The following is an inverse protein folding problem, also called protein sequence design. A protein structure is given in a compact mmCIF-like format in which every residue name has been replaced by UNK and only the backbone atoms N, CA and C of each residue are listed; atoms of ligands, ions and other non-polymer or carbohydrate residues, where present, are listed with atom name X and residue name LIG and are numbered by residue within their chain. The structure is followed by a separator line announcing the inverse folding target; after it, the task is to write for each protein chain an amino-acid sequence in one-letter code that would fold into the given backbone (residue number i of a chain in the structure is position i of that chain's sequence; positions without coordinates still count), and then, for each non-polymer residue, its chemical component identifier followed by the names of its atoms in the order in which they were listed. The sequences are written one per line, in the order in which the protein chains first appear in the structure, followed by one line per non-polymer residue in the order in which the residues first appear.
data_IF_403243598843
#
_entry.id   IF_403243598843
#
_cell.length_a   1.000
_cell.length_b   1.000
_cell.length_c   1.000
_cell.angle_alpha   90.00
_cell.angle_beta   90.00
_cell.angle_gamma   90.00
#
_symmetry.space_group_name_H-M   'P 1'
#
loop_
_entity.id
_entity.type
_entity.pdbx_description
1 polymer ?
#
# COMPACT_ATOMS: atom_id res chain seq x y z
N UNK A 1 -35.20 30.45 6.33
CA UNK A 1 -33.72 30.02 6.57
C UNK A 1 -33.66 30.46 7.49
N UNK A 2 -32.57 29.31 7.86
CA UNK A 2 -32.74 29.34 9.67
C UNK A 2 -31.49 30.57 10.05
N UNK A 3 -31.77 31.11 11.51
CA UNK A 3 -31.27 32.72 11.75
C UNK A 3 -29.84 31.99 12.47
N UNK A 4 -28.64 32.88 12.19
CA UNK A 4 -27.71 32.67 12.10
C UNK A 4 -27.09 32.56 13.20
N UNK A 5 -26.34 31.60 14.49
CA UNK A 5 -26.42 31.59 16.19
C UNK A 5 -24.84 31.54 16.31
N UNK A 6 -24.35 32.75 16.99
CA UNK A 6 -23.80 32.15 18.05
C UNK A 6 -23.16 30.62 18.48
N UNK A 7 -22.24 30.08 18.86
CA UNK A 7 -22.41 28.73 19.33
C UNK A 7 -22.20 29.01 20.39
N UNK A 8 -22.15 28.21 21.53
CA UNK A 8 -21.79 27.95 22.91
C UNK A 8 -20.23 27.50 22.60
N UNK A 9 -19.77 27.80 24.00
CA UNK A 9 -18.23 27.81 23.95
C UNK A 9 -17.51 26.30 24.18
N UNK A 10 -18.52 25.25 24.63
CA UNK A 10 -18.31 23.83 24.67
C UNK A 10 -19.18 23.08 23.53
N UNK A 11 -20.11 23.81 22.62
CA UNK A 11 -20.17 23.19 21.42
C UNK A 11 -19.13 23.28 20.22
N UNK A 12 -18.94 24.77 19.77
CA UNK A 12 -17.64 25.27 19.35
C UNK A 12 -16.29 24.23 19.60
N UNK A 13 -16.31 24.01 21.06
CA UNK A 13 -14.91 23.12 21.57
C UNK A 13 -15.28 21.53 20.46
N UNK A 14 -16.68 20.86 21.25
CA UNK A 14 -16.94 19.71 19.90
C UNK A 14 -16.73 19.37 19.17
N UNK A 15 -17.04 20.32 18.41
CA UNK A 15 -17.13 20.82 16.69
C UNK A 15 -15.80 20.53 16.74
N UNK A 16 -14.58 21.35 16.85
CA UNK A 16 -13.24 21.31 16.87
C UNK A 16 -12.92 20.33 16.84
N UNK A 17 -12.94 19.56 18.20
CA UNK A 17 -12.66 18.33 18.51
C UNK A 17 -12.89 16.93 17.76
N UNK A 18 -14.01 17.36 16.97
CA UNK A 18 -14.80 16.33 15.85
C UNK A 18 -13.97 16.30 14.75
N UNK A 19 -13.26 17.12 14.72
CA UNK A 19 -12.11 17.68 13.11
C UNK A 19 -11.15 16.77 13.54
N UNK A 20 -10.31 16.81 14.54
CA UNK A 20 -8.70 16.44 15.19
C UNK A 20 -8.98 15.18 15.50
N UNK A 21 -9.63 14.76 16.26
CA UNK A 21 -9.86 13.54 16.64
C UNK A 21 -11.19 12.55 16.45
N UNK A 22 -10.99 12.05 15.62
CA UNK A 22 -12.13 10.96 14.93
C UNK A 22 -12.13 9.85 15.64
N UNK A 23 -11.07 9.17 16.66
CA UNK A 23 -11.07 7.42 16.95
C UNK A 23 -9.97 7.72 17.58
N UNK A 24 -9.89 6.67 18.56
CA UNK A 24 -8.71 6.09 19.28
C UNK A 24 -7.61 6.37 19.00
N UNK A 25 -7.36 5.97 17.99
CA UNK A 25 -5.88 6.39 17.03
C UNK A 25 -5.96 7.41 17.00
N UNK A 26 -6.66 8.27 16.79
CA UNK A 26 -6.12 9.53 16.25
C UNK A 26 -5.89 10.63 17.26
N UNK A 27 -6.37 10.58 18.65
CA UNK A 27 -5.82 10.65 19.97
C UNK A 27 -4.51 10.01 20.08
N UNK A 28 -4.15 8.85 20.23
CA UNK A 28 -2.48 7.73 19.91
C UNK A 28 -1.55 8.77 19.48
N UNK A 29 -2.00 9.09 17.50
CA UNK A 29 -1.32 9.77 17.02
C UNK A 29 -0.98 11.34 17.76
N UNK A 30 -1.90 11.96 17.52
CA UNK A 30 -1.41 13.35 18.20
C UNK A 30 -0.62 13.46 19.59
N UNK A 31 -0.51 12.62 20.69
CA UNK A 31 0.11 12.47 22.03
C UNK A 31 1.22 12.16 21.54
N UNK A 32 1.49 10.99 20.80
CA UNK A 32 3.08 10.48 20.34
C UNK A 32 3.81 11.68 19.52
N UNK A 33 3.05 12.44 18.75
CA UNK A 33 3.69 13.82 18.07
C UNK A 33 3.87 14.59 18.94
N UNK A 34 3.56 14.78 19.81
CA UNK A 34 3.31 15.69 20.96
C UNK A 34 4.90 15.59 21.71
N UNK A 35 4.91 14.06 22.30
CA UNK A 35 5.89 13.53 22.23
C UNK A 35 7.53 13.40 21.92
N UNK A 36 7.25 13.22 20.42
CA UNK A 36 8.66 13.13 19.83
C UNK A 36 8.95 14.78 19.46
N UNK A 37 8.21 15.52 19.45
CA UNK A 37 8.32 17.28 19.17
C UNK A 37 9.11 17.56 20.71
N UNK A 38 8.76 16.70 21.45
CA UNK A 38 9.06 17.14 23.14
C UNK A 38 10.54 16.40 23.08
N UNK A 39 10.97 16.05 22.30
CA UNK A 39 12.58 15.41 21.71
C UNK A 39 12.60 13.78 22.57
N UNK A 40 11.15 13.23 23.08
CA UNK A 40 11.77 12.15 23.78
C UNK A 40 12.31 10.79 22.91
N UNK A 41 12.85 9.99 23.92
CA UNK A 41 13.71 8.56 23.63
C UNK A 41 12.78 7.70 23.28
N UNK A 42 11.93 7.85 24.56
CA UNK A 42 11.15 6.26 24.66
C UNK A 42 9.88 6.83 24.93
N UNK A 43 8.98 5.87 24.23
CA UNK A 43 7.56 6.42 24.44
C UNK A 43 6.55 5.15 24.20
N UNK A 44 5.94 4.76 25.82
CA UNK A 44 5.21 3.73 26.30
C UNK A 44 3.29 4.35 25.94
N UNK A 45 2.80 3.22 25.24
CA UNK A 45 1.38 3.18 24.97
C UNK A 45 0.53 2.14 25.83
N UNK A 46 -0.30 2.44 26.09
CA UNK A 46 -1.37 1.33 26.59
C UNK A 46 -2.53 1.89 26.57
N UNK A 47 -3.45 0.69 26.05
CA UNK A 47 -4.82 0.90 25.45
C UNK A 47 -5.52 -0.14 26.30
N UNK A 48 -6.62 -0.34 26.30
CA UNK A 48 -7.98 -0.85 26.61
C UNK A 48 -9.46 -0.63 26.61
N UNK A 49 -9.74 -1.71 25.97
CA UNK A 49 -11.29 -2.07 25.22
C UNK A 49 -10.79 -1.29 23.69
N UNK A 50 -9.92 -1.37 22.75
CA UNK A 50 -9.92 -0.63 21.95
C UNK A 50 -9.19 1.08 21.88
N UNK A 51 -9.12 1.25 23.03
CA UNK A 51 -8.78 2.70 23.44
C UNK A 51 -9.92 3.43 24.09
N UNK A 52 -10.71 2.80 24.02
CA UNK A 52 -12.45 3.68 24.00
C UNK A 52 -12.39 3.54 25.88
N UNK A 53 -11.83 2.84 26.60
CA UNK A 53 -11.86 2.93 27.89
C UNK A 53 -11.10 3.47 28.54
N UNK A 54 -9.72 3.60 28.12
CA UNK A 54 -8.57 4.14 28.69
C UNK A 54 -7.08 4.01 27.42
N UNK A 55 -6.55 4.88 27.10
CA UNK A 55 -5.42 5.65 26.59
C UNK A 55 -4.48 6.03 27.83
N UNK A 56 -2.98 5.49 27.81
CA UNK A 56 -2.05 6.21 28.36
C UNK A 56 -0.84 6.16 27.55
N UNK A 57 -0.21 7.46 27.40
CA UNK A 57 0.89 7.65 26.58
C UNK A 57 1.77 8.38 27.77
N UNK A 58 2.95 7.65 27.86
CA UNK A 58 4.18 8.19 28.92
C UNK A 58 5.35 8.42 27.62
N UNK A 59 5.60 9.41 27.72
CA UNK A 59 7.37 9.89 27.75
C UNK A 59 8.35 10.55 28.45
N UNK A 60 9.50 10.15 27.59
CA UNK A 60 10.73 10.83 28.49
C UNK A 60 11.05 11.94 27.92
N UNK A 61 10.43 12.85 27.43
CA UNK A 61 10.68 14.29 26.74
C UNK A 61 11.15 15.33 27.68
N UNK A 62 11.30 16.53 27.75
CA UNK A 62 11.36 17.64 28.02
C UNK A 62 10.91 18.51 28.84
N UNK A 63 9.57 17.46 28.80
CA UNK A 63 8.18 17.81 30.30
C UNK A 63 8.03 19.16 30.04
N UNK A 64 6.88 19.81 30.59
CA UNK A 64 6.23 20.71 31.06
C UNK A 64 6.84 21.23 32.74
N UNK A 65 6.42 23.10 32.46
CA UNK A 65 6.70 23.91 33.57
C UNK A 65 4.96 24.13 34.04
N UNK A 66 4.64 24.05 35.57
CA UNK A 66 3.49 24.24 35.81
C UNK A 66 2.05 25.39 34.81
N UNK A 67 2.80 26.34 34.80
CA UNK A 67 2.15 27.40 34.28
C UNK A 67 2.08 26.88 32.33
N UNK A 68 2.97 26.02 31.91
CA UNK A 68 3.23 26.06 30.53
C UNK A 68 1.93 24.47 30.51
N UNK A 69 2.12 23.29 31.65
CA UNK A 69 1.38 22.68 31.57
C UNK A 69 -0.19 23.12 31.57
N UNK A 70 -0.77 23.99 32.18
CA UNK A 70 -2.10 24.72 32.30
C UNK A 70 -2.37 25.44 30.68
N UNK A 71 -1.41 26.17 30.38
CA UNK A 71 -1.27 26.62 28.79
C UNK A 71 -1.54 26.02 27.99
N UNK A 72 -0.78 24.77 28.06
CA UNK A 72 -1.05 23.44 27.04
C UNK A 72 -2.39 22.75 26.94
N UNK A 73 -3.22 22.87 27.61
CA UNK A 73 -4.57 22.51 27.68
C UNK A 73 -5.48 23.96 27.24
N UNK A 74 -5.63 25.49 27.01
CA UNK A 74 -5.81 26.13 26.36
C UNK A 74 -5.61 25.92 24.81
N UNK A 75 -6.53 26.80 24.09
CA UNK A 75 -7.02 26.53 22.65
C UNK A 75 -5.81 27.98 22.16
N UNK A 76 -5.57 27.77 21.15
CA UNK A 76 -4.10 28.47 20.24
C UNK A 76 -3.08 28.93 21.22
N UNK A 77 -2.88 28.14 21.89
CA UNK A 77 -1.48 27.96 22.61
C UNK A 77 -0.18 26.74 21.91
N UNK A 78 1.00 27.45 21.44
CA UNK A 78 1.83 26.53 20.67
C UNK A 78 2.93 26.86 21.34
N UNK A 79 4.07 26.22 21.78
CA UNK A 79 5.40 26.85 21.73
C UNK A 79 6.08 26.57 20.01
N UNK A 80 5.60 26.27 19.22
CA UNK A 80 5.94 25.06 17.73
C UNK A 80 5.97 26.44 16.96
N UNK A 81 5.16 27.59 16.77
CA UNK A 81 5.01 28.21 16.09
C UNK A 81 5.09 29.95 16.49
N UNK A 82 6.08 31.11 15.89
CA UNK A 82 6.00 32.86 16.40
C UNK A 82 6.05 33.39 14.99
N UNK A 83 5.95 32.91 14.25
CA UNK A 83 5.44 33.90 12.88
C UNK A 83 4.70 33.27 11.89
N UNK A 84 4.34 34.12 11.06
CA UNK A 84 3.61 33.73 9.64
C UNK A 84 4.12 33.15 9.05
N UNK A 85 5.72 33.54 8.88
CA UNK A 85 6.55 32.52 8.12
C UNK A 85 6.65 30.82 8.32
N UNK A 86 6.72 31.12 9.60
CA UNK A 86 6.86 29.56 9.80
C UNK A 86 6.17 28.15 9.54
N UNK A 87 4.76 29.01 9.32
CA UNK A 87 4.09 28.37 7.67
C UNK A 87 4.20 27.19 6.78
N UNK A 88 5.63 27.94 6.33
CA UNK A 88 6.07 27.66 5.19
C UNK A 88 6.59 26.80 5.42
N UNK A 89 7.36 26.77 6.08
CA UNK A 89 8.56 25.41 6.92
C UNK A 89 8.49 24.82 7.81
N UNK A 90 7.77 24.06 7.97
CA UNK A 90 6.75 22.97 9.04
C UNK A 90 7.79 21.82 9.65
N UNK A 91 8.94 22.12 10.44
CA UNK A 91 9.53 21.06 10.98
C UNK A 91 9.17 20.08 12.23
N UNK A 92 8.28 20.67 12.67
CA UNK A 92 7.42 20.22 13.72
C UNK A 92 6.30 19.36 13.48
N UNK A 93 5.76 17.97 14.44
CA UNK A 93 4.85 17.29 13.63
C UNK A 93 3.39 17.73 14.13
N UNK A 94 3.32 18.31 15.27
CA UNK A 94 2.22 19.68 15.74
C UNK A 94 2.58 20.67 15.57
N UNK A 95 1.62 21.81 15.22
CA UNK A 95 2.04 23.56 15.52
C UNK A 95 0.36 23.78 15.12
N UNK A 96 -0.77 22.93 15.58
CA UNK A 96 -1.81 23.94 15.90
C UNK A 96 -2.32 24.85 17.11
N UNK A 97 -1.62 24.07 18.34
CA UNK A 97 -2.24 24.49 19.73
C UNK A 97 -3.40 23.70 19.70
N UNK A 98 -3.76 22.66 19.13
CA UNK A 98 -5.05 22.15 19.51
C UNK A 98 -5.71 20.76 19.57
N UNK A 99 -4.53 20.43 19.45
CA UNK A 99 -4.67 19.02 19.67
C UNK A 99 -5.56 18.20 21.23
N UNK A 100 -3.55 19.05 22.34
CA UNK A 100 -4.89 18.23 23.53
C UNK A 100 -6.02 18.50 24.30
N UNK A 101 -6.16 20.05 24.34
CA UNK A 101 -7.30 20.81 24.08
C UNK A 101 -8.64 19.93 23.56
N UNK A 102 -8.37 20.06 22.17
CA UNK A 102 -9.10 19.39 21.69
C UNK A 102 -9.45 17.82 22.11
N UNK A 103 -9.00 16.96 22.31
CA UNK A 103 -8.75 16.07 23.39
C UNK A 103 -9.31 15.90 24.32
N UNK A 104 -9.00 16.76 25.37
CA UNK A 104 -9.09 17.13 26.26
C UNK A 104 -10.93 17.49 26.58
N UNK A 105 -11.36 18.34 25.80
CA UNK A 105 -13.00 18.77 25.67
C UNK A 105 -14.08 17.10 25.44
N UNK A 106 -13.37 16.05 25.19
CA UNK A 106 -13.94 14.80 24.65
C UNK A 106 -13.76 13.44 25.40
N UNK A 107 -12.86 13.92 26.33
CA UNK A 107 -12.49 12.66 27.59
C UNK A 107 -12.58 13.34 28.83
N UNK A 108 -12.30 12.80 29.65
CA UNK A 108 -11.71 12.50 31.47
C UNK A 108 -10.03 12.09 31.06
N UNK A 109 -9.65 13.74 31.06
CA UNK A 109 -7.93 13.83 30.80
C UNK A 109 -7.44 13.32 32.12
N UNK A 110 -6.58 13.54 32.22
CA UNK A 110 -5.15 13.47 33.19
C UNK A 110 -4.03 13.65 32.52
N UNK A 111 -3.41 14.64 32.74
CA UNK A 111 -2.13 15.12 32.36
C UNK A 111 -0.74 15.65 33.82
N UNK A 112 -0.24 14.26 34.16
CA UNK A 112 1.21 14.25 34.85
C UNK A 112 2.62 14.72 34.05
N UNK A 113 3.05 15.88 34.35
CA UNK A 113 4.01 16.28 33.67
C UNK A 113 5.52 16.39 34.64
N UNK A 114 6.51 16.52 34.18
CA UNK A 114 8.01 17.18 34.98
C UNK A 114 8.63 17.90 33.97
N UNK A 115 9.19 19.43 33.89
CA UNK A 115 10.32 19.85 33.05
C UNK A 115 11.19 19.19 33.66
N UNK A 116 12.43 19.26 32.85
CA UNK A 116 13.61 19.17 33.36
C UNK A 116 14.33 20.38 34.22
N UNK A 117 14.70 20.21 35.07
CA UNK A 117 15.69 20.92 36.45
C UNK A 117 14.12 21.41 37.24
N UNK A 118 13.42 20.72 37.02
CA UNK A 118 11.72 21.06 37.90
C UNK A 118 12.09 20.24 39.08
N UNK A 119 12.13 20.45 40.62
CA UNK A 119 12.25 19.44 42.27
C UNK A 119 10.52 18.78 41.92
N UNK A 120 9.89 19.22 41.28
CA UNK A 120 8.05 18.52 41.01
C UNK A 120 7.43 18.74 40.25
N UNK A 121 6.73 17.83 39.90
CA UNK A 121 5.75 17.61 38.90
C UNK A 121 4.39 18.19 39.05
N UNK A 122 3.86 18.54 38.16
CA UNK A 122 2.01 18.75 38.02
C UNK A 122 1.32 17.98 37.85
N UNK A 123 0.19 17.44 38.01
CA UNK A 123 -0.52 17.09 37.79
C UNK A 123 -2.26 17.98 37.80
N UNK A 124 -2.76 17.66 36.61
CA UNK A 124 -3.80 18.35 36.09
C UNK A 124 -4.76 17.24 35.88
N UNK A 125 -6.20 17.38 35.90
CA UNK A 125 -7.16 16.75 35.54
C UNK A 125 -8.69 17.50 35.16
N UNK A 126 -8.51 17.06 34.15
CA UNK A 126 -9.67 18.03 33.19
C UNK A 126 -10.77 16.99 32.73
N UNK A 127 -12.06 17.73 32.75
CA UNK A 127 -13.47 16.82 32.19
C UNK A 127 -13.87 17.44 31.44
N UNK A 128 -13.91 16.85 30.51
CA UNK A 128 -14.76 17.37 28.99
C UNK A 128 -14.19 19.17 28.67
N UNK A 129 -12.99 19.19 28.98
CA UNK A 129 -12.44 20.44 28.21
C UNK A 129 -12.74 21.77 29.80
N UNK A 130 -13.06 20.95 30.97
CA UNK A 130 -13.09 22.07 31.90
C UNK A 130 -11.84 21.41 33.11
N UNK A 131 -10.74 21.99 33.45
CA UNK A 131 -9.65 21.67 34.29
C UNK A 131 -10.75 21.78 36.00
N UNK A 132 -10.91 20.62 36.07
CA UNK A 132 -10.95 20.50 37.86
C UNK A 132 -10.16 20.45 38.78
N UNK A 133 -8.76 19.82 38.33
CA UNK A 133 -7.90 20.08 39.52
C UNK A 133 -6.31 20.22 39.21
N UNK A 134 -5.71 21.19 40.05
CA UNK A 134 -4.17 21.11 39.28
C UNK A 134 -3.74 21.25 41.05
N UNK A 135 -2.56 19.99 40.88
CA UNK A 135 -1.94 20.31 42.01
C UNK A 135 -0.48 19.84 41.87
N UNK A 136 0.64 19.78 42.58
CA UNK A 136 2.19 19.16 42.51
C UNK A 136 2.11 17.57 42.93
N UNK A 137 2.98 16.77 42.22
CA UNK A 137 2.93 15.21 42.52
C UNK A 137 4.77 15.31 41.96
N UNK A 138 4.75 13.97 42.92
CA UNK A 138 6.12 13.63 42.16
C UNK A 138 6.21 13.09 41.10
N UNK A 139 6.82 13.15 40.39
CA UNK A 139 7.14 12.31 38.73
C UNK A 139 8.70 12.80 37.71
N UNK A 140 9.12 11.46 37.44
CA UNK A 140 9.91 11.92 36.85
C UNK A 140 9.92 12.65 35.68
N UNK A 141 11.00 13.14 35.12
CA UNK A 141 10.73 14.05 33.70
C UNK A 141 10.27 13.49 32.91
N UNK A 142 9.48 14.22 32.13
CA UNK A 142 8.70 13.88 30.72
C UNK A 142 7.07 14.19 31.15
N UNK A 143 6.39 13.42 30.80
CA UNK A 143 4.82 13.80 30.70
C UNK A 143 4.41 12.02 30.04
N UNK A 144 3.50 12.09 31.37
CA UNK A 144 2.38 11.27 31.21
C UNK A 144 1.03 11.52 30.39
N UNK A 145 0.12 11.46 29.91
CA UNK A 145 -1.21 11.89 29.21
C UNK A 145 -1.89 10.65 29.68
N UNK A 146 -3.05 10.44 30.38
CA UNK A 146 -4.05 9.64 30.35
C UNK A 146 -5.58 9.94 29.92
N UNK A 147 -6.34 8.91 29.26
CA UNK A 147 -7.15 9.09 28.70
C UNK A 147 -8.50 8.32 29.11
N UNK A 148 -9.74 8.69 29.85
CA UNK A 148 -10.48 7.81 30.30
C UNK A 148 -11.73 8.15 29.35
N UNK A 149 -12.88 6.87 29.01
CA UNK A 149 -13.84 7.02 28.37
C UNK A 149 -13.65 8.06 27.31
N UNK A 150 -13.69 7.95 26.33
CA UNK A 150 -13.50 8.83 25.21
C UNK A 150 -14.61 9.06 24.87
N UNK A 151 -15.38 9.74 23.98
CA UNK A 151 -16.25 10.00 23.43
C UNK A 151 -17.47 10.43 24.60
N UNK A 152 -17.19 10.08 26.05
CA UNK A 152 -18.29 10.34 26.90
C UNK A 152 -18.98 10.99 27.01
N UNK A 153 -19.49 12.24 26.33
CA UNK A 153 -20.14 13.47 26.23
C UNK A 153 -20.35 13.37 24.88
N UNK A 154 -20.12 12.47 23.93
CA UNK A 154 -20.62 12.70 22.40
C UNK A 154 -21.01 10.89 21.69
N UNK A 155 -22.24 10.55 22.56
CA UNK A 155 -22.82 9.43 22.49
C UNK A 155 -23.14 9.14 20.45
N UNK A 156 -23.17 10.03 19.48
CA UNK A 156 -23.29 9.72 18.57
C UNK A 156 -22.10 9.00 17.86
N UNK A 157 -21.30 9.85 18.38
CA UNK A 157 -18.83 9.55 17.89
C UNK A 157 -19.32 7.87 18.61
N UNK A 158 -19.22 8.20 19.51
CA UNK A 158 -19.24 6.73 20.76
C UNK A 158 -19.44 5.39 19.15
N UNK A 159 -20.92 5.58 19.07
CA UNK A 159 -21.36 4.62 18.48
C UNK A 159 -21.18 4.43 17.33
N UNK A 160 -19.96 5.18 16.03
CA UNK A 160 -19.69 5.30 15.20
C UNK A 160 -17.70 4.61 15.46
N UNK A 161 -17.80 4.50 16.76
CA UNK A 161 -16.32 2.89 16.50
C UNK A 161 -16.88 1.95 16.30
N UNK A 162 -15.86 1.50 15.88
CA UNK A 162 -15.84 -0.41 15.37
C UNK A 162 -15.77 -0.87 16.94
N UNK A 163 -15.91 -2.28 16.48
CA UNK A 163 -15.18 -3.45 17.50
C UNK A 163 -13.81 -3.04 17.96
N UNK A 164 -13.82 -3.33 19.34
CA UNK A 164 -12.28 -3.26 20.32
C UNK A 164 -11.36 -3.68 19.55
N UNK A 165 -11.40 -4.86 18.69
CA UNK A 165 -10.21 -5.22 18.01
C UNK A 165 -9.65 -4.91 16.75
N UNK A 166 -10.62 -3.86 16.61
CA UNK A 166 -10.48 -3.26 15.30
C UNK A 166 -10.05 -1.92 15.43
N UNK A 167 -10.43 -1.23 16.64
CA UNK A 167 -9.76 -0.19 16.97
C UNK A 167 -8.06 -0.15 17.36
N UNK A 168 -8.07 -1.42 18.24
CA UNK A 168 -6.59 -1.74 19.01
C UNK A 168 -5.52 -2.00 17.56
N UNK A 169 -6.35 -3.16 16.84
CA UNK A 169 -5.82 -3.09 15.23
C UNK A 169 -4.95 -1.83 14.76
N UNK A 170 -5.83 -0.79 14.74
CA UNK A 170 -5.55 0.35 14.35
C UNK A 170 -4.55 1.25 14.83
N UNK A 171 -4.88 1.12 16.22
CA UNK A 171 -3.66 1.75 16.84
C UNK A 171 -2.25 1.10 17.23
N UNK A 172 -2.35 -0.24 17.00
CA UNK A 172 -1.23 -1.24 17.35
C UNK A 172 -0.24 -0.97 15.69
N UNK A 173 -1.35 -0.50 14.17
CA UNK A 173 -0.86 -0.38 12.91
C UNK A 173 -0.20 0.96 13.16
N UNK A 174 -0.73 2.30 13.86
CA UNK A 174 -0.06 3.40 13.98
C UNK A 174 1.09 3.54 14.52
N UNK A 175 1.30 2.92 15.84
CA UNK A 175 2.28 3.00 16.77
C UNK A 175 3.26 1.94 15.73
N UNK A 176 3.20 0.95 15.14
CA UNK A 176 4.22 0.23 14.20
C UNK A 176 4.33 1.29 13.01
N UNK A 177 3.43 2.02 12.85
CA UNK A 177 4.23 3.38 11.75
C UNK A 177 5.30 4.13 12.21
N UNK A 178 4.61 4.71 13.19
CA UNK A 178 5.48 6.05 14.09
C UNK A 178 7.14 5.30 14.49
N UNK A 179 7.28 3.69 14.71
CA UNK A 179 8.15 3.32 15.23
C UNK A 179 8.99 3.03 13.96
N UNK A 180 8.75 2.74 12.72
CA UNK A 180 9.30 3.14 11.90
C UNK A 180 10.13 3.99 11.16
N UNK A 181 8.93 5.20 11.26
CA UNK A 181 9.14 6.61 10.88
C UNK A 181 10.70 7.38 12.03
N UNK A 182 10.82 6.76 12.86
CA UNK A 182 11.57 7.37 14.44
C UNK A 182 12.43 6.03 14.99
N UNK A 183 12.98 5.60 14.25
CA UNK A 183 14.33 4.13 14.53
C UNK A 183 14.65 4.77 15.83
N UNK A 184 15.19 6.21 15.76
CA UNK A 184 16.24 6.80 17.23
C UNK A 184 15.22 6.47 18.25
N UNK A 185 14.30 6.08 18.71
CA UNK A 185 13.50 6.23 19.76
C UNK A 185 12.43 4.64 19.65
N UNK A 186 12.70 4.52 21.09
CA UNK A 186 12.31 3.15 21.73
C UNK A 186 10.24 3.48 21.71
N UNK A 187 10.13 2.35 21.93
CA UNK A 187 8.54 1.69 21.58
C UNK A 187 8.19 0.96 22.41
N UNK A 188 7.10 1.53 23.40
CA UNK A 188 6.44 0.14 23.34
C UNK A 188 4.67 0.14 23.34
N UNK A 189 3.75 -0.47 23.36
CA UNK A 189 2.71 -0.82 23.12
C UNK A 189 1.91 -1.91 24.10
N UNK A 190 1.27 -1.79 25.13
CA UNK A 190 0.34 -2.93 25.70
C UNK A 190 -1.06 -2.40 25.01
N UNK A 191 -1.56 -3.86 24.88
CA UNK A 191 -3.38 -3.48 24.80
C UNK A 191 -3.66 -4.96 25.39
N UNK A 192 -4.53 -4.44 26.30
CA UNK A 192 -5.49 -5.48 27.55
C UNK A 192 -4.86 -6.44 28.41
N UNK A 193 -3.26 -5.62 29.06
CA UNK A 193 -2.02 -6.30 29.40
C UNK A 193 -1.43 -6.92 28.69
N UNK A 194 -1.52 -7.26 27.31
CA UNK A 194 -0.59 -8.11 26.62
C UNK A 194 0.47 -7.18 25.78
N UNK A 195 1.22 -7.00 26.09
CA UNK A 195 2.90 -6.56 24.56
C UNK A 195 2.43 -6.84 23.11
N UNK A 196 2.38 -5.70 22.55
CA UNK A 196 2.05 -5.70 21.08
C UNK A 196 3.32 -5.65 20.70
N UNK A 197 3.68 -4.41 20.76
CA UNK A 197 5.08 -3.55 20.09
C UNK A 197 5.89 -3.53 21.31
N UNK A 198 7.15 -3.93 20.82
CA UNK A 198 8.03 -3.44 22.03
C UNK A 198 9.59 -3.60 20.83
N UNK A 199 10.27 -2.52 21.32
CA UNK A 199 11.57 -2.20 20.22
C UNK A 199 12.36 -1.10 20.64
N UNK A 200 13.27 -1.09 20.84
CA UNK A 200 14.30 -0.62 21.79
C UNK A 200 14.83 0.89 20.66
N UNK A 201 15.57 1.50 21.03
CA UNK A 201 16.33 3.00 19.80
C UNK A 201 16.97 2.02 19.29
N UNK A 202 16.54 2.14 17.90
CA UNK A 202 17.81 1.19 17.16
C UNK A 202 18.61 2.74 16.30
N UNK A 203 19.87 2.38 15.42
CA UNK A 203 20.62 3.13 15.27
C UNK A 203 20.11 3.13 13.43
N UNK A 204 19.99 2.09 13.27
CA UNK A 204 19.50 2.44 11.52
C UNK A 204 17.77 1.99 11.32
N UNK A 205 17.58 1.81 9.99
CA UNK A 205 15.82 1.70 10.03
C UNK A 205 15.76 0.42 9.62
N UNK A 206 16.71 -0.10 9.16
CA UNK A 206 16.93 -1.75 8.84
C UNK A 206 16.86 -2.31 10.26
N UNK A 207 17.76 -1.67 11.37
CA UNK A 207 17.80 -2.90 12.60
C UNK A 207 16.01 -2.42 13.56
N UNK A 208 15.50 -1.60 13.05
CA UNK A 208 14.42 -1.33 13.25
C UNK A 208 12.98 -1.84 12.62
N UNK A 209 13.67 -2.16 11.90
CA UNK A 209 12.17 -3.29 10.52
C UNK A 209 12.72 -4.66 11.41
N UNK A 210 13.48 -5.29 11.36
CA UNK A 210 13.41 -6.39 12.28
C UNK A 210 13.12 -6.87 13.14
N UNK A 211 13.08 -5.89 14.08
CA UNK A 211 11.98 -5.65 15.46
C UNK A 211 11.09 -5.76 15.36
N UNK A 212 10.36 -5.31 14.45
CA UNK A 212 9.14 -5.08 14.34
C UNK A 212 8.69 -6.67 13.35
N UNK A 213 9.47 -6.94 12.45
CA UNK A 213 8.89 -7.72 11.40
C UNK A 213 9.75 -8.91 11.63
N UNK A 214 10.73 -9.15 12.05
CA UNK A 214 11.82 -10.03 12.04
C UNK A 214 12.38 -10.27 10.54
N UNK A 215 13.45 -11.19 10.50
CA UNK A 215 13.53 -11.45 8.98
C UNK A 215 12.75 -11.77 8.10
N UNK A 216 13.10 -10.91 7.00
CA UNK A 216 12.51 -10.91 5.67
C UNK A 216 13.17 -10.82 3.95
N UNK A 217 13.79 -11.83 4.07
CA UNK A 217 14.60 -12.31 2.70
C UNK A 217 13.56 -11.99 1.56
N UNK A 218 12.26 -11.97 1.78
CA UNK A 218 11.00 -11.59 0.46
C UNK A 218 11.15 -10.20 0.40
N UNK A 219 11.81 -9.64 0.98
CA UNK A 219 11.90 -7.84 0.99
C UNK A 219 13.02 -7.18 -0.11
N UNK A 220 12.80 -6.65 -1.12
CA UNK A 220 14.01 -6.11 -1.70
C UNK A 220 14.01 -4.81 -1.40
N UNK A 221 15.34 -4.30 -1.21
CA UNK A 221 15.78 -2.66 -0.97
C UNK A 221 15.46 -1.76 -2.52
N UNK A 222 14.93 -0.98 -2.11
CA UNK A 222 14.87 0.04 -3.23
C UNK A 222 15.49 1.45 -2.32
N UNK A 223 16.72 1.99 -3.35
CA UNK A 223 17.28 3.26 -2.86
C UNK A 223 16.87 4.39 -4.21
N UNK A 224 16.91 5.58 -3.97
CA UNK A 224 16.65 6.40 -5.49
C UNK A 224 17.30 7.49 -5.28
N UNK A 225 17.59 8.52 -6.09
CA UNK A 225 17.89 9.52 -5.53
C UNK A 225 17.97 10.89 -7.04
N UNK A 226 16.96 11.05 -7.20
CA UNK A 226 16.89 12.38 -8.44
C UNK A 226 15.96 12.91 -8.22
N UNK A 227 16.37 14.37 -9.01
CA UNK A 227 15.49 15.51 -9.21
C UNK A 227 15.36 16.66 -7.52
N UNK A 228 16.16 16.31 -6.64
CA UNK A 228 16.39 16.38 -5.14
C UNK A 228 15.51 15.59 -4.49
N UNK A 229 14.84 14.25 -4.87
CA UNK A 229 13.85 13.65 -4.10
C UNK A 229 14.77 12.67 -3.96
N UNK A 230 15.21 11.92 -2.95
CA UNK A 230 15.32 10.83 -2.02
C UNK A 230 14.47 9.36 -1.87
N UNK A 231 14.55 8.42 -2.04
CA UNK A 231 13.65 7.14 -2.05
C UNK A 231 14.54 6.49 -1.26
N UNK A 232 14.40 5.86 -0.31
CA UNK A 232 14.85 4.64 0.41
C UNK A 232 13.80 3.45 1.28
N UNK A 233 13.96 2.38 0.60
CA UNK A 233 13.01 1.55 1.61
C UNK A 233 13.17 -0.50 1.37
N UNK A 234 11.65 -0.47 1.67
CA UNK A 234 11.81 -1.72 1.43
C UNK A 234 10.68 -2.49 0.57
N UNK A 235 10.46 -3.61 -0.67
CA UNK A 235 9.16 -3.59 -1.03
C UNK A 235 9.04 -5.06 -1.11
N UNK A 236 7.84 -5.56 -1.56
CA UNK A 236 7.84 -7.31 -1.42
C UNK A 236 8.51 -8.00 -2.74
N UNK A 237 9.37 -8.46 -2.97
CA UNK A 237 9.54 -9.43 -3.84
C UNK A 237 8.10 -10.17 -4.90
N UNK A 238 8.25 -10.03 -6.51
CA UNK A 238 7.32 -10.38 -6.68
C UNK A 238 7.12 -12.03 -6.98
N UNK A 239 8.26 -12.63 -6.50
CA UNK A 239 8.45 -14.23 -7.02
C UNK A 239 8.05 -15.22 -6.31
N UNK A 240 7.38 -15.31 -5.08
CA UNK A 240 7.07 -16.21 -4.31
C UNK A 240 5.47 -15.69 -3.76
N UNK A 241 4.86 -14.80 -3.70
CA UNK A 241 3.96 -14.70 -3.03
C UNK A 241 2.52 -15.21 -3.55
N UNK A 242 1.57 -15.64 -2.72
CA UNK A 242 0.41 -15.60 -2.81
C UNK A 242 -0.05 -13.64 -2.73
N UNK A 243 -1.65 -13.71 -3.64
CA UNK A 243 -2.13 -12.39 -3.77
C UNK A 243 -2.72 -11.84 -2.15
N UNK A 244 -1.17 -11.55 -1.20
CA UNK A 244 -1.56 -10.99 -0.10
C UNK A 244 -1.77 -9.05 -0.25
N UNK A 245 -2.87 -8.68 0.81
CA UNK A 245 -2.51 -7.48 0.98
C UNK A 245 -1.44 -7.52 2.17
N UNK A 246 -0.49 -6.52 1.30
CA UNK A 246 0.78 -6.55 2.35
C UNK A 246 0.37 -4.78 3.08
N UNK A 247 1.30 -4.75 4.40
CA UNK A 247 1.36 -3.39 4.64
C UNK A 247 1.64 -2.44 3.76
N UNK A 248 1.21 -1.10 3.57
CA UNK A 248 1.86 -0.25 2.78
C UNK A 248 2.26 1.13 4.17
N UNK A 249 3.36 1.12 4.16
CA UNK A 249 3.79 2.37 5.36
C UNK A 249 4.66 3.38 4.10
N UNK A 250 4.26 4.45 4.11
CA UNK A 250 4.40 5.56 3.28
C UNK A 250 5.09 6.63 3.96
N UNK A 251 6.41 7.02 4.20
CA UNK A 251 6.65 8.33 4.75
C UNK A 251 7.10 9.35 3.79
N UNK A 252 6.76 10.91 4.35
CA UNK A 252 7.12 11.55 3.46
C UNK A 252 7.86 12.76 4.41
N UNK A 253 9.18 12.96 4.70
CA UNK A 253 9.91 14.08 5.64
C UNK A 253 9.51 13.23 6.94
N UNK A 254 9.48 11.78 7.02
CA UNK A 254 9.34 11.44 8.62
C UNK A 254 7.67 11.61 9.27
N UNK A 255 6.31 11.90 7.84
CA UNK A 255 4.78 11.97 8.23
C UNK A 255 4.40 10.74 7.64
N UNK A 256 3.39 10.04 8.08
CA UNK A 256 3.10 8.91 7.59
C UNK A 256 1.92 9.65 6.41
N UNK A 257 1.99 9.00 5.04
CA UNK A 257 0.89 9.99 4.12
C UNK A 257 0.17 8.84 3.69
N UNK A 258 -0.35 9.29 3.26
CA UNK A 258 -1.85 8.50 2.19
C UNK A 258 -1.87 9.61 1.25
N UNK A 259 -1.60 9.40 -0.09
CA UNK A 259 -1.31 10.07 -1.08
C UNK A 259 -2.04 9.59 -2.65
N UNK A 260 -2.05 9.57 -3.03
CA UNK A 260 -2.82 9.11 -4.41
C UNK A 260 -1.88 8.90 -5.54
N UNK A 261 -1.10 9.90 -5.78
CA UNK A 261 -0.11 9.58 -6.92
C UNK A 261 1.19 8.68 -6.13
N UNK A 262 1.57 9.05 -5.18
CA UNK A 262 2.58 7.35 -4.32
C UNK A 262 1.73 6.09 -4.37
N UNK A 263 0.57 6.23 -3.97
CA UNK A 263 -0.25 4.75 -4.21
C UNK A 263 -0.44 4.52 -5.87
N UNK A 264 -0.75 5.22 -7.00
CA UNK A 264 -0.82 4.72 -8.09
C UNK A 264 0.30 4.45 -8.78
N UNK A 265 1.60 4.85 -8.27
CA UNK A 265 2.77 4.94 -8.55
C UNK A 265 3.19 2.94 -8.20
N UNK A 266 2.92 3.30 -7.09
CA UNK A 266 3.50 1.79 -6.61
C UNK A 266 2.42 1.15 -7.40
N UNK A 267 1.22 0.93 -7.81
CA UNK A 267 0.09 -0.08 -8.40
C UNK A 267 0.83 -0.02 -9.56
N UNK A 268 1.27 1.06 -10.55
CA UNK A 268 1.80 0.93 -12.04
C UNK A 268 2.87 0.01 -12.00
N UNK A 269 3.86 0.42 -10.97
CA UNK A 269 4.78 -0.16 -11.07
C UNK A 269 5.18 -1.94 -10.90
N UNK A 270 4.31 -2.40 -10.02
CA UNK A 270 3.73 -3.61 -9.85
C UNK A 270 2.74 -4.07 -10.69
N UNK A 271 1.65 -3.44 -11.88
CA UNK A 271 1.19 -3.61 -12.72
C UNK A 271 2.03 -4.69 -13.96
N UNK A 272 2.74 -3.43 -13.87
CA UNK A 272 3.76 -3.78 -15.43
C UNK A 272 4.50 -5.43 -15.12
N UNK A 273 4.46 -5.80 -13.58
CA UNK A 273 5.33 -6.79 -13.37
C UNK A 273 4.73 -8.11 -13.03
N UNK A 274 3.08 -7.75 -13.21
CA UNK A 274 2.64 -9.07 -12.20
C UNK A 274 0.70 -9.00 -12.75
N UNK A 275 0.02 -9.99 -13.71
CA UNK A 275 -1.23 -10.09 -14.03
C UNK A 275 -2.45 -9.95 -13.17
N UNK A 276 -2.28 -10.02 -11.68
CA UNK A 276 -3.61 -9.58 -11.16
C UNK A 276 -2.88 -8.43 -10.32
N UNK A 277 -4.35 -7.70 -9.71
CA UNK A 277 -4.21 -6.60 -8.94
C UNK A 277 -3.85 -6.93 -7.36
N UNK A 278 -2.41 -6.46 -7.13
CA UNK A 278 -1.76 -7.15 -5.48
C UNK A 278 -2.00 -5.72 -5.34
N UNK A 279 -2.02 -5.73 -3.86
CA UNK A 279 -1.64 -4.39 -2.75
C UNK A 279 -0.56 -4.67 -2.12
N UNK A 280 0.94 -4.65 -2.93
CA UNK A 280 1.90 -5.26 -2.39
C UNK A 280 2.11 -4.69 -0.96
N UNK A 281 3.17 -5.60 -0.22
CA UNK A 281 3.71 -4.49 0.78
C UNK A 281 5.02 -3.69 0.33
N UNK A 282 4.85 -2.70 1.40
CA UNK A 282 5.59 -1.21 1.10
C UNK A 282 6.19 -0.89 2.46
N UNK A 283 7.39 -0.41 2.29
CA UNK A 283 7.83 -0.12 3.51
C UNK A 283 9.05 1.29 2.51
N UNK A 284 8.34 2.69 2.26
CA UNK A 284 9.23 3.71 1.48
C UNK A 284 9.23 4.51 2.46
N UNK A 285 10.51 5.59 1.95
CA UNK A 285 11.04 6.97 2.91
C UNK A 285 11.10 7.54 1.93
N UNK A 286 10.65 8.91 1.89
CA UNK A 286 10.60 9.65 0.52
C UNK A 286 10.92 11.15 1.45
N UNK A 287 12.02 11.55 1.07
CA UNK A 287 12.79 12.61 1.51
C UNK A 287 12.94 13.76 0.61
N UNK A 288 12.48 14.95 0.68
CA UNK A 288 11.87 15.78 -0.39
C UNK A 288 12.27 17.56 0.04
N UNK A 289 12.48 18.49 -0.61
CA UNK A 289 12.79 19.91 0.01
C UNK A 289 11.46 20.24 0.74
N UNK A 290 11.20 20.97 1.30
CA UNK A 290 10.12 21.39 2.48
C UNK A 290 9.60 22.11 1.60
N UNK A 291 10.32 23.37 0.40
CA UNK A 291 9.54 24.51 -0.11
C UNK A 291 8.32 23.32 -1.60
N UNK A 292 8.79 22.38 -1.48
CA UNK A 292 7.82 21.29 -2.81
C UNK A 292 6.86 20.38 -1.95
N UNK A 293 6.42 20.51 -1.16
CA UNK A 293 6.16 19.82 -0.09
C UNK A 293 5.18 21.07 0.62
N UNK A 294 3.45 20.93 0.83
CA UNK A 294 2.54 21.15 1.07
C UNK A 294 1.88 20.13 2.06
N UNK A 295 1.99 20.81 3.54
CA UNK A 295 2.07 19.45 4.67
C UNK A 295 0.62 20.39 5.29
N UNK A 296 0.16 20.74 4.77
CA UNK A 296 -0.82 21.79 5.56
C UNK A 296 -2.63 21.71 4.64
N UNK A 297 -1.97 20.46 4.20
CA UNK A 297 -3.52 19.95 3.30
C UNK A 297 -5.14 19.82 3.99
N UNK A 298 -4.69 19.29 5.35
CA UNK A 298 -5.64 18.23 6.21
C UNK A 298 -5.57 18.24 7.63
N UNK A 299 -6.52 18.60 8.33
CA UNK A 299 -6.22 18.49 10.05
C UNK A 299 -5.54 17.92 10.82
N UNK A 300 -5.95 16.18 9.67
CA UNK A 300 -5.00 15.09 10.54
C UNK A 300 -3.57 14.84 10.04
N UNK A 301 -3.21 15.78 8.89
CA UNK A 301 -1.76 15.99 8.09
C UNK A 301 -1.85 14.81 7.81
N UNK A 302 -2.25 14.00 7.62
CA UNK A 302 -2.73 12.67 6.47
C UNK A 302 -1.98 12.72 4.99
N UNK A 303 -2.35 13.85 4.27
CA UNK A 303 -2.46 13.79 3.38
C UNK A 303 -1.69 15.27 2.72
N UNK A 304 -0.57 15.20 1.61
CA UNK A 304 0.06 16.09 1.25
C UNK A 304 0.28 16.23 0.27
N UNK A 305 0.45 17.58 -0.34
CA UNK A 305 0.32 18.05 -1.67
C UNK A 305 1.40 18.23 -2.30
N UNK A 306 2.21 17.76 -2.99
CA UNK A 306 3.24 18.37 -4.17
C UNK A 306 3.07 18.93 -5.35
N UNK A 307 4.21 19.87 -4.91
CA UNK A 307 4.17 20.97 -6.34
C UNK A 307 4.05 20.32 -7.42
N UNK A 308 5.08 19.57 -7.71
CA UNK A 308 5.69 18.74 -8.68
C UNK A 308 5.23 17.21 -8.33
N UNK A 309 3.80 16.75 -8.89
CA UNK A 309 3.39 15.32 -8.58
C UNK A 309 4.39 14.65 -9.56
N UNK A 310 4.19 15.04 -10.90
CA UNK A 310 4.78 14.18 -12.38
C UNK A 310 6.00 13.79 -12.02
N UNK A 311 6.81 14.38 -11.06
CA UNK A 311 8.20 14.46 -10.82
C UNK A 311 8.31 13.16 -9.75
N UNK A 312 7.65 13.35 -8.84
CA UNK A 312 7.49 12.31 -7.44
C UNK A 312 7.25 10.92 -8.30
N UNK A 313 6.14 10.73 -8.95
CA UNK A 313 5.63 9.78 -9.45
C UNK A 313 6.78 9.26 -10.80
N UNK A 314 7.61 9.41 -11.21
CA UNK A 314 8.56 9.19 -11.97
C UNK A 314 9.30 8.59 -11.39
N UNK A 315 10.11 9.66 -10.41
CA UNK A 315 11.24 8.88 -9.79
C UNK A 315 11.29 8.16 -8.82
N UNK A 316 9.84 7.42 -7.94
CA UNK A 316 9.19 6.88 -7.51
C UNK A 316 8.66 5.11 -8.15
N UNK A 317 8.22 5.95 -9.50
CA UNK A 317 8.00 4.37 -10.14
C UNK A 317 9.60 4.05 -10.67
N UNK A 318 10.43 4.76 -11.38
CA UNK A 318 11.62 4.23 -11.66
C UNK A 318 12.37 3.83 -10.68
N UNK A 319 12.49 3.82 -9.24
CA UNK A 319 13.11 3.23 -7.74
C UNK A 319 12.57 2.05 -7.50
N UNK A 320 11.02 1.61 -8.12
CA UNK A 320 10.59 0.48 -7.66
C UNK A 320 10.64 -0.57 -8.65
N UNK A 321 10.36 0.19 -10.04
CA UNK A 321 11.13 -0.84 -11.55
C UNK A 321 12.68 -1.37 -11.56
N UNK A 322 13.42 -0.37 -11.21
CA UNK A 322 14.78 -0.68 -10.46
C UNK A 322 14.83 -2.19 -9.91
N UNK A 323 14.60 -1.84 -8.57
CA UNK A 323 14.31 -2.68 -7.36
C UNK A 323 13.95 -3.81 -7.66
N UNK A 324 12.68 -3.93 -8.59
CA UNK A 324 11.80 -4.78 -8.89
C UNK A 324 12.20 -5.67 -10.38
N UNK A 325 13.36 -4.85 -11.13
CA UNK A 325 13.82 -5.70 -12.45
C UNK A 325 15.21 -6.33 -12.14
N UNK A 326 16.01 -5.62 -11.07
CA UNK A 326 16.84 -6.19 -10.52
C UNK A 326 17.16 -7.95 -10.14
N UNK A 327 15.64 -8.03 -9.61
CA UNK A 327 15.48 -9.44 -9.46
C UNK A 327 15.45 -10.27 -10.66
N UNK A 328 15.72 -9.98 -12.20
CA UNK A 328 15.27 -10.47 -12.57
C UNK A 328 13.95 -11.44 -13.48
N UNK A 329 13.60 -11.49 -14.53
CA UNK A 329 12.76 -12.79 -14.69
C UNK A 329 13.66 -13.74 -13.53
N UNK A 330 12.70 -14.39 -12.09
CA UNK A 330 13.34 -15.51 -11.58
C UNK A 330 14.07 -16.52 -12.69
N UNK A 331 15.14 -16.65 -12.64
CA UNK A 331 16.12 -17.81 -13.29
C UNK A 331 15.81 -19.04 -12.75
N UNK A 332 14.65 -19.41 -13.40
CA UNK A 332 13.78 -20.61 -13.18
C UNK A 332 15.36 -21.76 -13.16
N UNK A 333 16.26 -21.75 -12.14
CA UNK A 333 17.12 -22.98 -11.90
C UNK A 333 15.97 -24.49 -11.55
N UNK A 334 15.97 -24.45 -13.10
CA UNK A 334 15.44 -25.92 -13.47
C UNK A 334 16.60 -26.66 -12.69
N UNK A 335 16.79 -27.03 -11.29
CA UNK A 335 17.49 -28.36 -10.64
C UNK A 335 16.28 -29.13 -11.54
N UNK A 336 17.02 -29.73 -13.09
CA UNK A 336 16.77 -31.05 -13.86
C UNK A 336 17.21 -32.39 -12.75
N UNK A 337 16.39 -32.54 -11.76
CA UNK A 337 16.32 -33.72 -10.88
C UNK A 337 16.49 -35.14 -12.09
N UNK A 338 17.58 -35.64 -12.47
CA UNK A 338 17.71 -36.41 -13.02
C UNK A 338 16.53 -37.51 -13.10
N UNK A 339 15.12 -37.08 -13.26
CA UNK A 339 14.51 -38.04 -13.65
C UNK A 339 14.74 -39.06 -15.05
N UNK A 340 15.47 -40.21 -14.50
CA UNK A 340 15.47 -41.35 -15.48
C UNK A 340 14.53 -41.47 -16.36
N UNK A 341 14.74 -41.30 -17.51
CA UNK A 341 13.12 -40.77 -18.65
C UNK A 341 13.20 -42.36 -18.65
N UNK A 342 12.15 -42.33 -17.63
CA UNK A 342 11.19 -44.21 -17.86
C UNK A 342 10.67 -44.34 -19.69
N UNK A 343 11.47 -45.06 -20.11
CA UNK A 343 11.45 -45.68 -21.50
C UNK A 343 9.33 -45.32 -21.61
N UNK A 344 8.77 -44.67 -22.65
CA UNK A 344 7.52 -44.97 -22.85
C UNK A 344 6.76 -46.12 -22.83
N UNK A 345 6.53 -46.74 -21.79
CA UNK A 345 5.66 -48.12 -21.45
C UNK A 345 4.60 -47.97 -22.44
N UNK A 346 4.25 -48.74 -23.16
CA UNK A 346 3.03 -48.95 -24.60
C UNK A 346 2.48 -50.02 -23.52
N UNK A 347 1.45 -49.38 -22.50
CA UNK A 347 0.50 -50.21 -22.17
C UNK A 347 -0.97 -50.81 -22.90
N UNK A 348 -0.75 -52.25 -23.69
CA UNK A 348 -1.47 -52.32 -24.66
C UNK A 348 -3.25 -52.55 -24.19
N UNK A 349 -3.98 -51.81 -25.34
CA UNK A 349 -5.29 -51.57 -24.62
C UNK A 349 -5.68 -53.14 -25.16
N UNK A 350 -6.80 -53.51 -24.03
CA UNK A 350 -6.99 -54.79 -24.36
C UNK A 350 -8.38 -54.75 -25.50
N UNK A 351 -8.36 -55.42 -26.23
CA UNK A 351 -8.92 -56.15 -27.49
C UNK A 351 -8.34 -55.94 -28.73
N UNK A 352 -7.42 -55.34 -28.87
CA UNK A 352 -6.76 -55.25 -30.01
C UNK A 352 -6.21 -56.03 -30.66
N UNK A 353 -6.06 -56.45 -32.04
CA UNK A 353 -4.83 -57.52 -32.43
C UNK A 353 -4.04 -57.07 -32.63
N UNK A 354 -2.32 -57.79 -31.83
CA UNK A 354 -1.32 -57.58 -32.03
C UNK A 354 -0.37 -57.18 -32.77
N UNK A 355 -0.04 -56.03 -33.35
CA UNK A 355 0.56 -55.28 -34.25
C UNK A 355 0.35 -54.12 -34.87
N UNK A 356 -0.10 -53.22 -34.73
CA UNK A 356 -0.54 -52.12 -34.93
C UNK A 356 0.60 -50.81 -34.14
N UNK A 357 2.12 -50.66 -34.24
CA UNK A 357 2.32 -49.40 -33.35
C UNK A 357 1.76 -48.37 -34.13
N UNK A 358 1.15 -47.81 -33.46
CA UNK A 358 1.08 -46.34 -34.00
C UNK A 358 1.99 -45.52 -34.11
N UNK A 359 3.11 -45.01 -34.99
CA UNK A 359 4.47 -44.27 -34.20
C UNK A 359 3.83 -43.30 -33.59
N UNK A 360 4.65 -43.16 -32.81
CA UNK A 360 4.06 -41.36 -31.87
C UNK A 360 4.48 -40.50 -33.36
N UNK A 361 3.85 -39.34 -33.34
CA UNK A 361 3.96 -38.33 -34.26
C UNK A 361 5.46 -37.48 -34.02
N UNK A 362 6.27 -37.88 -33.00
CA UNK A 362 7.62 -37.40 -32.49
C UNK A 362 8.57 -37.94 -32.73
N UNK A 363 9.25 -39.23 -33.86
CA UNK A 363 9.74 -39.50 -34.21
C UNK A 363 9.91 -39.03 -35.71
N UNK A 364 11.61 -38.19 -35.39
CA UNK A 364 12.32 -37.26 -36.59
C UNK A 364 12.54 -38.38 -37.81
N UNK A 365 11.88 -38.07 -39.22
CA UNK A 365 12.10 -38.94 -40.37
C UNK A 365 13.93 -39.10 -40.15
N UNK A 366 14.75 -39.28 -39.78
CA UNK A 366 16.11 -39.57 -40.00
C UNK A 366 16.86 -41.07 -39.82
N UNK A 367 15.43 -41.88 -38.91
CA UNK A 367 15.54 -43.05 -38.70
C UNK A 367 15.12 -44.22 -39.04
N UNK A 368 14.44 -43.46 -40.52
CA UNK A 368 13.59 -45.16 -41.31
C UNK A 368 14.14 -45.55 -42.63
N UNK A 369 15.62 -45.57 -42.55
CA UNK A 369 16.15 -46.64 -43.50
C UNK A 369 16.74 -47.38 -42.93
N UNK A 370 16.41 -48.72 -42.91
CA UNK A 370 16.40 -50.23 -42.93
C UNK A 370 15.42 -50.98 -41.90
N UNK A 371 14.15 -51.37 -42.21
CA UNK A 371 13.89 -52.87 -42.69
C UNK A 371 13.03 -53.51 -43.45
N UNK A 372 13.97 -53.73 -44.75
CA UNK A 372 12.66 -54.56 -45.97
C UNK A 372 12.10 -55.28 -45.37
N UNK A 373 11.01 -55.71 -45.78
CA UNK A 373 10.08 -56.70 -46.06
C UNK A 373 8.55 -56.87 -46.77
N UNK A 374 8.74 -57.40 -47.86
CA UNK A 374 7.97 -57.76 -48.74
C UNK A 374 6.65 -58.42 -48.62
N UNK A 375 5.49 -57.82 -48.88
CA UNK A 375 4.04 -58.38 -49.91
C UNK A 375 3.24 -57.34 -50.41
N UNK A 376 2.50 -58.13 -51.36
CA UNK A 376 2.65 -57.51 -52.51
C UNK A 376 0.99 -55.91 -52.13
N UNK A 377 0.94 -55.68 -53.17
CA UNK A 377 -0.28 -54.02 -53.97
C UNK A 377 -1.35 -54.87 -54.26
N UNK A 378 -2.38 -55.06 -53.39
CA UNK A 378 -3.64 -54.44 -54.39
C UNK A 378 -4.05 -53.39 -54.09
N UNK A 379 -4.63 -52.74 -55.73
CA UNK A 379 -5.31 -51.46 -55.46
C UNK A 379 -7.37 -50.99 -55.14
N UNK A 380 -7.20 -50.59 -54.62
CA UNK A 380 -8.55 -49.34 -55.35
C UNK A 380 -10.11 -49.45 -55.11
N UNK A 381 -9.98 -49.00 -53.76
CA UNK A 381 -11.29 -47.51 -54.23
C UNK A 381 -12.33 -47.04 -52.95
N UNK A 382 -11.73 -45.79 -52.42
CA UNK A 382 -13.00 -44.88 -52.38
C UNK A 382 -12.18 -43.49 -52.12
N UNK A 383 -13.30 -42.70 -52.60
CA UNK A 383 -13.22 -41.44 -53.41
C UNK A 383 -12.73 -40.11 -52.53
N UNK A 384 -11.69 -39.34 -53.34
CA UNK A 384 -11.45 -38.00 -53.03
C UNK A 384 -12.23 -37.53 -52.68
N UNK A 385 -12.32 -36.41 -51.19
CA UNK A 385 -13.04 -35.21 -51.37
C UNK A 385 -11.78 -34.21 -51.15
N UNK A 386 -11.25 -33.09 -52.24
CA UNK A 386 -10.69 -31.80 -52.34
C UNK A 386 -11.72 -31.08 -51.48
N UNK A 387 -10.86 -30.62 -50.16
CA UNK A 387 -11.36 -29.21 -49.53
C UNK A 387 -10.33 -28.30 -50.10
N UNK A 388 -10.63 -27.51 -51.15
CA UNK A 388 -9.90 -26.08 -51.81
C UNK A 388 -9.67 -25.33 -50.05
N UNK A 389 -8.13 -25.49 -49.17
CA UNK A 389 -7.90 -24.53 -48.94
C UNK A 389 -6.79 -23.43 -49.48
N UNK A 390 -8.30 -22.42 -50.09
CA UNK A 390 -7.05 -21.22 -50.64
C UNK A 390 -6.33 -20.84 -49.65
N UNK A 391 -5.07 -20.99 -49.74
CA UNK A 391 -3.76 -20.56 -49.15
C UNK A 391 -3.81 -18.95 -49.63
N UNK A 392 -4.00 -18.16 -47.83
CA UNK A 392 -4.39 -16.78 -47.81
C UNK A 392 -2.41 -16.28 -47.71
N UNK A 393 -1.84 -15.95 -48.41
CA UNK A 393 -0.35 -15.47 -48.48
C UNK A 393 -0.64 -14.74 -46.80
N UNK A 394 0.16 -15.30 -46.34
CA UNK A 394 0.48 -14.12 -45.07
C UNK A 394 1.29 -13.15 -44.79
N UNK A 395 0.72 -12.06 -44.89
CA UNK A 395 1.44 -10.27 -45.01
C UNK A 395 2.51 -10.84 -44.33
N UNK A 396 3.62 -9.81 -44.74
CA UNK A 396 4.94 -10.12 -44.37
C UNK A 396 5.27 -9.83 -42.72
N UNK A 397 6.15 -10.69 -42.27
CA UNK A 397 6.80 -10.53 -40.83
C UNK A 397 6.28 -11.97 -39.78
N UNK A 398 5.06 -12.72 -40.03
CA UNK A 398 4.60 -13.63 -39.27
C UNK A 398 5.35 -15.13 -39.49
N UNK A 399 6.38 -15.71 -38.86
CA UNK A 399 7.05 -16.84 -39.21
C UNK A 399 5.73 -17.79 -38.59
N UNK A 400 5.56 -18.98 -39.69
CA UNK A 400 4.49 -20.30 -38.79
C UNK A 400 4.85 -20.92 -37.52
N UNK A 401 4.12 -20.84 -37.08
CA UNK A 401 4.50 -21.43 -35.54
C UNK A 401 3.03 -22.52 -35.61
N UNK A 402 3.48 -23.88 -35.01
CA UNK A 402 2.65 -24.74 -34.66
C UNK A 402 2.04 -24.79 -33.42
N UNK A 403 0.54 -24.71 -33.25
CA UNK A 403 0.25 -24.80 -32.11
C UNK A 403 0.48 -25.86 -30.73
N UNK A 404 1.11 -26.27 -30.41
CA UNK A 404 1.28 -27.47 -29.40
C UNK A 404 0.18 -27.31 -28.41
N UNK A 405 -0.65 -26.66 -27.58
CA UNK A 405 -1.65 -26.48 -26.83
C UNK A 405 -1.85 -25.24 -26.22
N UNK A 406 -2.78 -25.63 -25.27
CA UNK A 406 -3.15 -24.66 -24.80
C UNK A 406 -3.15 -24.64 -22.97
N UNK A 407 -2.96 -23.78 -22.05
CA UNK A 407 -2.22 -24.19 -20.74
C UNK A 407 -3.59 -23.05 -20.24
N UNK A 408 -4.17 -23.82 -19.23
CA UNK A 408 -5.25 -22.96 -18.45
C UNK A 408 -6.55 -22.40 -18.75
N UNK A 409 -6.82 -22.65 -20.26
CA UNK A 409 -7.45 -21.77 -21.06
C UNK A 409 -7.34 -20.56 -21.26
N UNK A 410 -5.78 -19.70 -20.73
CA UNK A 410 -4.99 -18.58 -20.75
C UNK A 410 -4.39 -18.67 -21.70
N UNK A 411 -3.23 -19.32 -21.89
CA UNK A 411 -1.87 -18.58 -22.56
C UNK A 411 -1.73 -20.24 -23.54
N UNK A 412 -1.77 -19.75 -25.05
CA UNK A 412 -1.43 -20.78 -26.60
C UNK A 412 0.05 -20.95 -26.48
N UNK A 413 0.06 -22.08 -26.12
CA UNK A 413 1.80 -22.52 -26.44
C UNK A 413 2.11 -22.87 -28.22
N UNK A 414 3.17 -22.35 -28.71
CA UNK A 414 3.59 -22.54 -29.67
C UNK A 414 5.06 -22.80 -30.12
N UNK A 415 5.37 -23.37 -31.26
CA UNK A 415 6.69 -23.38 -31.34
C UNK A 415 7.02 -23.03 -32.73
N UNK A 416 7.74 -22.35 -32.98
CA UNK A 416 8.84 -21.82 -34.46
C UNK A 416 9.87 -22.26 -34.25
N UNK A 417 10.72 -21.53 -35.53
CA UNK A 417 12.32 -21.94 -35.83
C UNK A 417 13.47 -21.27 -34.43
N UNK A 418 12.50 -20.86 -34.00
CA UNK A 418 13.43 -20.15 -33.07
C UNK A 418 13.36 -21.00 -31.78
N UNK A 419 12.12 -21.56 -31.48
CA UNK A 419 11.65 -22.27 -30.01
C UNK A 419 10.41 -21.98 -29.56
N UNK A 420 10.06 -21.79 -28.26
CA UNK A 420 8.76 -22.33 -27.51
C UNK A 420 8.08 -20.48 -27.29
N UNK A 421 7.19 -20.68 -28.52
CA UNK A 421 6.84 -19.30 -28.12
C UNK A 421 5.26 -19.64 -27.40
N UNK A 422 4.82 -18.45 -26.02
CA UNK A 422 3.88 -18.40 -25.32
C UNK A 422 3.01 -17.16 -25.17
N UNK A 423 1.72 -17.61 -26.45
CA UNK A 423 0.94 -16.36 -26.73
C UNK A 423 -0.09 -16.30 -25.40
N UNK A 424 -0.32 -15.03 -24.38
CA UNK A 424 -1.66 -14.54 -24.42
C UNK A 424 -3.05 -14.51 -24.96
N UNK A 425 -3.57 -15.20 -24.93
CA UNK A 425 -5.08 -15.55 -25.56
C UNK A 425 -5.89 -14.26 -25.87
N UNK A 426 -5.89 -13.49 -24.14
CA UNK A 426 -6.93 -12.29 -24.14
C UNK A 426 -6.31 -11.23 -24.85
N UNK A 427 -5.03 -10.82 -24.98
CA UNK A 427 -3.89 -9.93 -25.58
C UNK A 427 -4.22 -10.26 -27.21
N UNK A 428 -3.67 -11.40 -27.70
CA UNK A 428 -3.79 -11.65 -28.69
C UNK A 428 -5.62 -11.83 -29.53
N UNK A 429 -6.58 -11.74 -28.63
CA UNK A 429 -7.78 -11.77 -28.68
C UNK A 429 -7.97 -10.00 -29.40
N UNK A 430 -7.37 -9.44 -27.93
CA UNK A 430 -7.91 -8.08 -28.07
C UNK A 430 -7.24 -7.06 -29.60
N UNK A 431 -6.23 -7.66 -29.83
CA UNK A 431 -5.14 -7.20 -30.63
C UNK A 431 -5.84 -7.74 -32.30
N UNK A 432 -6.75 -9.04 -32.33
CA UNK A 432 -7.10 -9.33 -33.51
C UNK A 432 -8.29 -8.43 -33.88
N UNK A 433 -9.49 -8.16 -32.56
CA UNK A 433 -10.44 -6.97 -32.39
C UNK A 433 -10.02 -5.71 -32.96
N UNK A 434 -9.03 -4.95 -32.46
CA UNK A 434 -8.43 -4.41 -32.56
C UNK A 434 -8.09 -3.84 -34.66
N UNK A 435 -7.37 -5.04 -34.59
CA UNK A 435 -6.63 -4.64 -36.13
C UNK A 435 -8.28 -4.99 -37.06
N UNK A 436 -9.53 -5.58 -36.60
CA UNK A 436 -10.67 -5.85 -37.69
C UNK A 436 -11.19 -4.57 -37.50
N UNK A 437 -11.30 -4.00 -36.26
CA UNK A 437 -11.85 -2.51 -36.35
C UNK A 437 -11.35 -1.80 -36.86
N UNK A 438 -9.66 -1.33 -36.70
CA UNK A 438 -9.46 -0.63 -37.70
C UNK A 438 -9.34 -0.79 -39.39
N UNK A 439 -9.35 -2.05 -39.39
CA UNK A 439 -9.41 -2.27 -41.27
C UNK A 439 -10.83 -2.07 -41.41
N UNK A 440 -12.02 -2.18 -40.14
CA UNK A 440 -13.10 -2.14 -40.73
C UNK A 440 -13.17 -0.50 -40.89
N UNK A 441 -12.70 0.34 -40.44
CA UNK A 441 -12.48 1.75 -40.24
C UNK A 441 -12.07 2.46 -41.66
N UNK A 442 -10.93 1.40 -42.09
CA UNK A 442 -9.83 2.45 -43.41
C UNK A 442 -10.95 1.38 -44.38
N UNK A 443 -11.38 0.63 -44.09
CA UNK A 443 -11.96 0.20 -45.71
C UNK A 443 -13.61 0.11 -45.88
N UNK A 444 -14.37 1.25 -45.15
CA UNK A 444 -15.65 1.16 -45.42
C UNK A 444 -16.46 2.28 -44.68
N UNK A 445 -17.57 2.66 -45.47
CA UNK A 445 -18.19 3.77 -44.51
C UNK A 445 -18.76 3.23 -42.87
N UNK A 446 -18.69 4.13 -41.67
CA UNK A 446 -18.95 4.11 -40.49
C UNK A 446 -20.80 3.57 -40.37
N UNK A 447 -20.84 2.41 -39.58
CA UNK A 447 -22.30 2.03 -39.21
C UNK A 447 -22.52 3.10 -37.91
N UNK A 448 -22.60 4.26 -38.31
CA UNK A 448 -23.45 5.21 -37.27
C UNK A 448 -25.04 5.22 -36.94
N UNK A 449 -25.04 4.32 -35.33
CA UNK A 449 -26.39 4.37 -35.22
C UNK A 449 -27.22 5.46 -35.28
N UNK A 450 -28.33 5.81 -36.09
CA UNK A 450 -28.79 6.95 -36.16
C UNK A 450 -29.78 7.31 -34.42
N UNK A 451 -29.35 8.18 -34.03
CA UNK A 451 -30.67 8.83 -32.75
C UNK A 451 -31.67 8.55 -33.03
N UNK A 452 -31.93 7.26 -32.08
CA UNK A 452 -33.55 7.07 -31.42
C UNK A 452 -34.76 8.00 -31.50
N UNK A 453 -34.16 9.43 -30.93
CA UNK A 453 -35.07 10.39 -31.06
C UNK A 453 -34.17 11.64 -31.98
N UNK A 454 -34.93 12.44 -33.12
CA UNK A 454 -34.16 13.40 -33.67
C UNK A 454 -33.99 14.49 -32.96
N UNK A 455 -32.57 15.09 -32.54
CA UNK A 455 -32.31 16.20 -31.68
C UNK A 455 -32.90 17.24 -32.86
N UNK A 456 -34.12 18.38 -32.18
CA UNK A 456 -34.23 19.25 -32.80
C UNK A 456 -33.28 20.75 -32.75
N UNK A 457 -32.56 20.78 -33.46
CA UNK A 457 -31.22 21.72 -33.10
C UNK A 457 -32.13 23.24 -33.15
N UNK A 458 -32.65 24.51 -32.32
CA UNK A 458 -32.39 25.92 -32.97
C UNK A 458 -31.24 26.60 -33.44
N UNK A 459 -30.63 26.93 -34.58
CA UNK A 459 -30.26 27.54 -35.09
C UNK A 459 -30.90 29.34 -35.04
N UNK A 460 -29.89 29.94 -34.07
CA UNK A 460 -29.61 31.10 -34.10
C UNK A 460 -28.94 31.88 -35.28
N UNK A 461 -29.20 32.35 -35.81
CA UNK A 461 -29.17 33.51 -36.84
C UNK A 461 -27.78 34.38 -36.19
N UNK A 462 -26.67 34.63 -36.10
CA UNK A 462 -25.54 35.75 -35.70
C UNK A 462 -24.80 35.85 -36.60
#
# INVERSE_FOLDING_TARGET
MAKIIRLSAELANQIAAGEVVERPASAVKELIENALDAGARRIGVTIELGGKRFISVEDDGEGMSPDQAILALERHATSKLAKSSDLAAIHTLGFRGEALPSVASVCRLKLRTCGRGQVAGTLIEVSGGVTTSVCEVGAPVGTLVEIRDLFFNMPARRKFLKSDRAESARVSKLVTQLALGYPEVGFSLKSSGRKVVQCAPAETVMERFYQLYGERPDLLEVQKEAGGIAISGYVAALANQRPSRGPQNIFVNRRIVKDRTVAHAIIDSYSRATIKERRPEVHLFIEIPADRVDVNVHPMKAEVRFLDQSLVHEVLRRALTEALGESGPSQLHSQLMPTELNEPQVNPIPGVMVGASIPSRWTPVAAAFVRESLAPLIPGNAPENEVNTSVLQPGAGIKPMIALGQFRDTFIVAVDEEGIVVVDQHVAHERVLFERVMTRLSSGRLESQRLLEPILMKLSIG
#
